data_IF_707361275858
#
_entry.id   IF_707361275858
#
_cell.length_a   1.000
_cell.length_b   1.000
_cell.length_c   1.000
_cell.angle_alpha   90.00
_cell.angle_beta   90.00
_cell.angle_gamma   90.00
#
_symmetry.space_group_name_H-M   'P 1'
#
loop_
_entity.id
_entity.type
_entity.pdbx_description
1 polymer ?
#
# COMPACT_ATOMS: atom_id res chain seq x y z
N UNK A 1 24.08 -2.66 -13.73
CA UNK A 1 25.44 -2.99 -12.68
C UNK A 1 24.57 -4.10 -11.08
N UNK A 2 24.72 -5.11 -10.60
CA UNK A 2 24.51 -5.18 -9.17
C UNK A 2 24.12 -4.69 -8.40
N UNK A 3 23.20 -4.47 -7.80
CA UNK A 3 22.93 -3.30 -6.65
C UNK A 3 23.43 -3.91 -5.16
N UNK A 4 24.30 -3.65 -4.66
CA UNK A 4 24.74 -3.51 -3.41
C UNK A 4 23.68 -3.76 -2.41
N UNK A 5 24.49 -4.65 -1.25
CA UNK A 5 24.09 -4.35 0.21
C UNK A 5 23.40 -3.11 0.30
N UNK A 6 23.96 -2.46 0.69
CA UNK A 6 23.51 -1.06 1.65
C UNK A 6 22.34 -0.59 0.64
N UNK A 7 22.39 -0.83 -0.65
CA UNK A 7 20.87 0.14 -1.68
C UNK A 7 19.68 -0.71 -0.88
N UNK A 8 19.72 -2.31 -0.41
CA UNK A 8 18.68 -2.58 0.38
C UNK A 8 18.14 -2.15 1.60
N UNK A 9 19.33 -1.85 2.48
CA UNK A 9 19.43 -1.82 3.63
C UNK A 9 18.75 -0.52 4.20
N UNK A 10 18.59 0.56 2.93
CA UNK A 10 17.69 1.93 3.57
C UNK A 10 18.18 2.79 4.59
N UNK A 11 20.11 2.95 4.47
CA UNK A 11 20.18 3.09 6.27
C UNK A 11 19.99 4.86 5.60
N UNK A 12 19.83 5.56 4.53
CA UNK A 12 19.36 6.88 4.36
C UNK A 12 18.31 7.36 4.56
N UNK A 13 17.25 6.24 4.44
CA UNK A 13 15.73 6.62 5.19
C UNK A 13 15.35 6.55 6.08
N UNK A 14 16.28 6.03 7.13
CA UNK A 14 15.64 5.43 8.56
C UNK A 14 16.23 6.47 9.13
N UNK A 15 16.55 7.80 8.50
CA UNK A 15 17.18 9.05 9.13
C UNK A 15 16.30 10.02 9.15
N UNK A 16 15.55 9.81 8.24
CA UNK A 16 14.25 11.43 7.50
C UNK A 16 13.38 11.53 8.43
N UNK A 17 13.72 12.52 8.85
CA UNK A 17 12.02 13.32 10.24
C UNK A 17 11.13 13.88 9.76
N UNK A 18 9.86 12.83 9.72
CA UNK A 18 8.83 13.88 8.91
C UNK A 18 8.70 15.22 10.17
N UNK A 19 9.32 15.42 11.00
CA UNK A 19 8.84 16.79 11.73
C UNK A 19 10.35 17.71 11.35
N UNK A 20 11.26 17.47 10.30
CA UNK A 20 12.00 18.51 9.60
C UNK A 20 11.59 18.69 8.18
N UNK A 21 10.64 18.14 8.07
CA UNK A 21 10.28 18.46 6.18
C UNK A 21 9.19 19.16 6.01
N UNK A 22 9.60 20.65 5.20
CA UNK A 22 8.63 21.46 4.86
C UNK A 22 7.57 20.81 4.19
N UNK A 23 7.27 19.79 3.83
CA UNK A 23 6.21 19.52 3.02
C UNK A 23 5.81 17.52 4.32
N UNK A 24 4.60 17.39 4.34
CA UNK A 24 4.56 15.92 5.55
C UNK A 24 3.22 15.63 4.33
N UNK A 25 4.12 14.10 3.36
CA UNK A 25 2.78 13.40 3.17
C UNK A 25 1.82 12.93 3.74
N UNK A 26 0.48 13.06 3.32
CA UNK A 26 -0.50 12.64 4.12
C UNK A 26 -0.83 11.36 3.46
N UNK A 27 -0.82 11.16 2.17
CA UNK A 27 -0.91 9.58 1.53
C UNK A 27 0.24 9.53 0.26
N UNK A 28 0.72 8.46 -0.10
CA UNK A 28 1.76 8.20 -0.93
C UNK A 28 1.27 7.30 -1.17
N UNK A 29 1.86 6.40 -2.79
CA UNK A 29 1.65 4.90 -3.24
C UNK A 29 2.58 5.72 -4.65
N UNK A 30 3.96 5.51 -4.63
CA UNK A 30 4.73 5.56 -5.68
C UNK A 30 5.80 4.29 -5.90
N UNK A 31 5.51 3.84 -6.86
CA UNK A 31 6.16 2.66 -7.77
C UNK A 31 7.02 3.41 -8.87
N UNK A 32 8.51 3.21 -8.53
CA UNK A 32 9.44 3.72 -9.83
C UNK A 32 10.30 2.16 -10.20
N UNK A 33 9.67 1.27 -10.95
CA UNK A 33 10.20 0.65 -11.72
C UNK A 33 11.16 0.51 -13.09
N UNK A 34 12.26 -0.32 -13.13
CA UNK A 34 13.19 0.27 -14.69
C UNK A 34 13.49 -1.80 -14.70
N UNK A 35 13.38 -2.14 -15.97
CA UNK A 35 13.48 -3.36 -16.60
C UNK A 35 12.67 -3.76 -16.76
N UNK A 36 12.60 -5.27 -17.08
CA UNK A 36 11.53 -6.09 -17.06
C UNK A 36 11.84 -7.38 -16.41
N UNK A 37 10.46 -7.27 -15.10
CA UNK A 37 10.08 -8.07 -14.17
C UNK A 37 10.61 -10.01 -14.28
N UNK A 38 11.35 -10.27 -12.88
CA UNK A 38 11.78 -11.46 -13.11
C UNK A 38 13.15 -11.50 -14.12
N UNK A 39 13.50 -10.88 -14.50
CA UNK A 39 14.60 -10.52 -15.59
C UNK A 39 15.91 -9.71 -14.85
N UNK A 40 17.41 -10.28 -14.70
CA UNK A 40 18.48 -9.67 -14.79
C UNK A 40 18.06 -8.48 -14.88
N UNK A 41 18.51 -7.20 -13.97
CA UNK A 41 18.58 -5.90 -14.51
C UNK A 41 17.29 -5.21 -14.01
N UNK A 42 15.95 -6.02 -13.81
CA UNK A 42 14.66 -5.42 -12.75
C UNK A 42 15.37 -4.75 -11.81
N UNK A 43 14.62 -3.39 -11.76
CA UNK A 43 14.98 -2.93 -10.19
C UNK A 43 13.56 -2.22 -10.01
N UNK A 44 13.35 -1.80 -8.83
CA UNK A 44 11.56 -1.44 -8.31
C UNK A 44 11.68 -1.31 -6.78
N UNK A 45 11.41 0.29 -6.75
CA UNK A 45 11.56 1.32 -5.63
C UNK A 45 9.79 1.30 -5.21
N UNK A 46 9.21 0.99 -4.38
CA UNK A 46 7.90 1.31 -3.74
C UNK A 46 8.19 1.81 -2.40
N UNK A 47 7.58 3.16 -2.30
CA UNK A 47 7.22 4.13 -1.01
C UNK A 47 5.77 4.58 -1.35
N UNK A 48 5.24 4.24 0.43
CA UNK A 48 3.80 4.27 0.78
C UNK A 48 3.87 4.88 2.13
N UNK A 49 2.83 6.09 2.22
CA UNK A 49 2.48 6.74 3.37
C UNK A 49 0.76 6.40 3.59
N UNK A 50 0.60 5.48 4.96
CA UNK A 50 -1.11 5.93 5.38
C UNK A 50 -0.83 7.02 6.54
N UNK A 51 -1.91 7.78 6.56
CA UNK A 51 -2.26 8.84 7.88
C UNK A 51 -3.31 8.93 8.14
N UNK A 52 -3.68 9.34 9.57
CA UNK A 52 -4.48 10.06 10.04
C UNK A 52 -4.48 10.63 11.56
N UNK A 53 -5.42 11.51 11.79
CA UNK A 53 -5.43 12.25 12.82
C UNK A 53 -6.20 11.80 13.77
N UNK A 54 -5.87 12.00 15.09
CA UNK A 54 -6.05 11.42 16.22
C UNK A 54 -6.27 12.56 17.57
N UNK A 55 -7.55 12.89 17.88
CA UNK A 55 -7.32 13.50 19.50
C UNK A 55 -6.40 12.85 20.10
N UNK A 56 -5.99 14.24 20.62
CA UNK A 56 -4.62 14.21 21.85
C UNK A 56 -4.72 13.09 22.47
N UNK A 57 -6.21 13.30 23.66
CA UNK A 57 -6.08 12.16 24.19
C UNK A 57 -6.54 10.56 24.09
N UNK A 58 -6.78 10.17 22.91
CA UNK A 58 -6.24 9.15 21.93
C UNK A 58 -5.23 8.69 22.07
N UNK A 59 -4.07 9.19 21.99
CA UNK A 59 -2.43 9.37 21.83
C UNK A 59 -2.02 7.70 21.92
N UNK A 60 -2.10 7.25 23.10
CA UNK A 60 -1.95 5.55 23.35
C UNK A 60 -2.57 4.70 22.30
N UNK A 61 -3.77 4.95 22.30
CA UNK A 61 -4.35 4.36 20.73
C UNK A 61 -3.79 4.30 19.42
N UNK A 62 -3.46 6.00 19.03
CA UNK A 62 -2.76 6.15 18.24
C UNK A 62 -1.73 5.18 17.62
N UNK A 63 -0.47 5.47 18.54
CA UNK A 63 0.74 4.89 18.48
C UNK A 63 0.51 3.06 18.73
N UNK A 64 -0.38 2.72 19.10
CA UNK A 64 -0.80 0.89 18.47
C UNK A 64 -1.01 0.90 17.17
N UNK A 65 -1.69 1.87 16.25
CA UNK A 65 -2.00 1.64 14.89
C UNK A 65 -0.61 1.22 13.68
N UNK A 66 -0.78 0.50 13.07
CA UNK A 66 0.39 -0.47 12.16
C UNK A 66 -0.23 -0.13 10.70
N UNK A 67 0.89 -0.35 9.77
CA UNK A 67 0.64 -0.75 8.70
C UNK A 67 -0.62 -1.41 8.12
N UNK A 68 -1.32 -1.94 8.46
CA UNK A 68 -2.37 -2.47 8.43
C UNK A 68 -3.81 -1.83 8.21
N UNK A 69 -3.57 -0.91 9.31
CA UNK A 69 -4.95 -0.19 10.06
C UNK A 69 -4.57 1.59 8.87
N UNK A 70 -3.90 1.63 8.92
CA UNK A 70 -3.45 3.02 8.01
C UNK A 70 -2.98 3.13 6.64
N UNK A 71 -2.55 1.88 6.39
CA UNK A 71 -2.13 1.58 4.78
C UNK A 71 -2.79 2.00 3.68
N UNK A 72 -2.40 1.29 2.87
CA UNK A 72 -3.07 1.51 1.47
C UNK A 72 -4.66 0.88 1.51
N UNK A 73 -4.84 -0.21 2.41
CA UNK A 73 -5.83 -0.65 2.39
C UNK A 73 -7.06 -0.10 3.41
N UNK A 74 -6.48 0.96 3.98
CA UNK A 74 -7.07 1.75 4.58
C UNK A 74 -8.56 2.60 3.54
N UNK A 75 -9.87 2.23 3.79
CA UNK A 75 -10.53 2.32 3.20
C UNK A 75 -11.69 3.73 3.83
N UNK A 76 -11.49 5.00 2.98
CA UNK A 76 -12.48 5.58 3.32
C UNK A 76 -13.90 6.17 2.69
N UNK A 77 -14.91 5.17 3.34
CA UNK A 77 -16.44 4.91 2.56
C UNK A 77 -17.49 4.77 4.03
N UNK A 78 -18.54 5.39 4.03
CA UNK A 78 -19.37 4.80 5.09
C UNK A 78 -19.85 3.23 4.67
N UNK A 79 -19.55 2.75 6.15
CA UNK A 79 -20.04 1.90 7.01
C UNK A 79 -20.92 1.68 8.06
N UNK A 80 -21.09 0.82 8.17
CA UNK A 80 -21.62 0.00 9.56
C UNK A 80 -20.96 -0.74 10.18
N UNK A 81 -21.25 -0.09 11.48
CA UNK A 81 -20.54 -0.85 12.72
C UNK A 81 -20.92 -0.51 14.03
N UNK A 82 -21.06 -2.00 14.27
CA UNK A 82 -22.10 -1.92 15.70
C UNK A 82 -23.45 -1.35 15.43
N UNK A 83 -24.60 -1.50 14.32
CA UNK A 83 -25.19 -1.03 13.90
C UNK A 83 -25.57 -0.13 13.92
N UNK A 84 -24.56 0.87 13.87
CA UNK A 84 -24.59 2.68 13.53
C UNK A 84 -23.76 2.84 12.42
N UNK A 85 -24.44 3.84 11.68
CA UNK A 85 -23.87 4.36 10.34
C UNK A 85 -22.13 4.76 10.65
N UNK A 86 -21.38 5.11 10.28
CA UNK A 86 -20.12 5.27 10.46
C UNK A 86 -19.85 6.59 9.24
N UNK A 87 -19.74 7.49 9.13
CA UNK A 87 -19.38 8.39 8.02
C UNK A 87 -17.96 8.29 7.20
N UNK A 88 -17.65 8.32 6.19
CA UNK A 88 -16.29 7.78 5.62
C UNK A 88 -15.48 9.01 6.15
N UNK A 89 -15.65 9.78 6.42
CA UNK A 89 -14.48 11.17 7.09
C UNK A 89 -14.47 10.57 8.43
N UNK A 90 -14.88 9.67 9.28
CA UNK A 90 -14.92 9.11 10.74
C UNK A 90 -14.85 8.02 10.91
N UNK A 91 -13.44 7.43 11.78
CA UNK A 91 -13.36 6.60 12.26
C UNK A 91 -13.70 6.39 13.73
N UNK A 92 -14.91 5.60 14.35
CA UNK A 92 -14.54 5.16 15.98
C UNK A 92 -13.53 5.22 16.58
N UNK A 93 -13.09 5.54 17.62
CA UNK A 93 -12.02 5.11 18.65
C UNK A 93 -12.30 3.24 19.28
N UNK A 94 -10.98 2.64 19.61
CA UNK A 94 -11.07 1.39 20.41
C UNK A 94 -11.92 1.62 21.38
N UNK A 95 -11.57 2.71 22.15
CA UNK A 95 -12.19 3.05 23.66
C UNK A 95 -12.72 4.32 23.67
N UNK A 96 -14.72 3.65 23.73
CA UNK A 96 -15.64 4.56 23.69
C UNK A 96 -15.88 5.66 24.91
N UNK A 97 -14.82 5.66 25.84
CA UNK A 97 -14.97 6.67 26.48
C UNK A 97 -13.84 7.65 26.43
N UNK A 98 -12.76 7.32 25.50
CA UNK A 98 -12.07 8.72 25.24
C UNK A 98 -13.35 9.56 23.92
N UNK A 99 -13.09 10.98 24.11
CA UNK A 99 -13.52 11.60 23.46
C UNK A 99 -13.25 11.85 21.77
N UNK A 100 -14.15 11.88 20.97
CA UNK A 100 -13.79 12.17 19.88
C UNK A 100 -13.78 11.04 18.44
N UNK A 101 -12.87 11.18 17.50
CA UNK A 101 -12.86 10.02 17.00
C UNK A 101 -11.66 9.93 15.74
N UNK A 102 -11.12 9.29 15.03
CA UNK A 102 -9.74 9.36 13.94
C UNK A 102 -10.74 9.97 12.61
N UNK A 103 -9.26 10.82 12.41
CA UNK A 103 -10.09 11.61 10.82
C UNK A 103 -8.74 11.40 10.18
N UNK A 104 -9.78 10.47 8.77
CA UNK A 104 -8.73 10.23 7.30
C UNK A 104 -8.93 11.85 6.89
N UNK A 105 -7.09 12.50 6.79
CA UNK A 105 -6.92 13.69 6.15
C UNK A 105 -7.21 14.02 4.86
N UNK A 106 -6.75 12.59 4.35
CA UNK A 106 -6.76 12.46 2.54
C UNK A 106 -8.53 11.17 2.38
N UNK A 107 -9.46 11.85 2.09
CA UNK A 107 -10.42 11.04 1.69
C UNK A 107 -10.19 10.09 0.13
N UNK A 108 -10.02 8.89 -0.28
CA UNK A 108 -10.05 8.38 -1.43
C UNK A 108 -11.29 7.99 -2.03
N UNK A 109 -11.58 8.52 -2.91
CA UNK A 109 -12.85 8.25 -3.68
C UNK A 109 -12.86 7.32 -5.03
N UNK A 110 -12.73 6.30 -4.60
CA UNK A 110 -12.93 5.32 -5.55
C UNK A 110 -14.01 5.30 -6.87
N UNK A 111 -13.44 5.69 -7.69
CA UNK A 111 -14.40 5.39 -8.91
C UNK A 111 -14.79 4.47 -9.81
N UNK A 112 -16.39 4.08 -10.32
CA UNK A 112 -16.51 3.07 -10.81
C UNK A 112 -15.90 2.97 -12.25
N UNK A 113 -15.81 1.78 -12.31
CA UNK A 113 -15.10 1.54 -13.89
C UNK A 113 -13.71 1.56 -14.58
N UNK A 114 -12.81 1.76 -14.96
CA UNK A 114 -11.32 2.41 -15.30
C UNK A 114 -10.89 3.28 -14.99
N UNK A 115 -11.56 4.34 -14.22
CA UNK A 115 -10.94 5.57 -14.13
C UNK A 115 -10.44 5.40 -12.72
N UNK A 116 -8.90 6.00 -12.56
CA UNK A 116 -8.22 5.86 -11.40
C UNK A 116 -9.35 6.76 -10.35
N UNK A 117 -8.44 6.34 -9.18
CA UNK A 117 -9.12 6.69 -7.71
C UNK A 117 -8.94 8.45 -7.55
N UNK A 118 -10.13 9.23 -7.04
CA UNK A 118 -9.12 10.51 -6.72
C UNK A 118 -8.40 10.90 -5.57
N UNK A 119 -7.85 11.50 -4.82
CA UNK A 119 -7.65 11.82 -3.65
C UNK A 119 -8.17 13.23 -3.22
N UNK A 120 -8.76 13.56 -1.94
CA UNK A 120 -9.36 14.51 -1.63
C UNK A 120 -8.46 14.82 -0.07
N UNK A 121 -8.75 16.15 -0.03
CA UNK A 121 -8.23 16.68 1.41
C UNK A 121 -9.95 16.81 1.93
N UNK A 122 -9.52 16.08 3.40
CA UNK A 122 -10.67 16.59 4.10
C UNK A 122 -11.38 17.86 4.10
N UNK A 123 -13.12 17.80 3.79
CA UNK A 123 -12.93 19.29 4.07
C UNK A 123 -13.12 19.85 4.62
N UNK A 124 -13.16 19.66 6.02
CA UNK A 124 -12.99 20.62 7.37
C UNK A 124 -11.53 21.43 7.42
N UNK A 125 -10.64 20.55 6.95
CA UNK A 125 -9.23 21.07 6.93
C UNK A 125 -8.77 22.20 5.73
N UNK A 126 -9.82 21.50 4.61
CA UNK A 126 -9.58 22.92 2.91
C UNK A 126 -10.40 23.71 4.06
N UNK A 127 -11.54 24.37 4.76
CA UNK A 127 -12.56 25.04 4.51
C UNK A 127 -12.13 26.09 5.99
N UNK A 128 -11.52 25.12 7.14
CA UNK A 128 -11.29 26.40 8.18
C UNK A 128 -9.93 26.73 7.75
N UNK A 129 -9.09 26.15 7.01
CA UNK A 129 -8.02 27.17 6.41
C UNK A 129 -8.41 27.91 5.31
N UNK A 130 -9.47 27.90 4.94
CA UNK A 130 -9.70 28.72 3.85
C UNK A 130 -8.89 28.97 2.39
N UNK A 131 -8.64 27.78 2.28
CA UNK A 131 -7.65 27.00 0.89
C UNK A 131 -8.80 26.90 -0.26
N UNK A 132 -8.41 27.88 -0.99
CA UNK A 132 -8.58 27.14 -2.44
C UNK A 132 -7.97 26.07 -3.45
N UNK A 133 -8.73 25.30 -3.77
CA UNK A 133 -8.37 24.32 -4.90
C UNK A 133 -8.12 24.99 -6.58
N UNK A 134 -6.86 24.65 -6.54
CA UNK A 134 -6.56 24.86 -8.33
C UNK A 134 -5.87 23.87 -8.45
N UNK A 135 -6.47 23.14 -9.61
CA UNK A 135 -6.07 21.68 -9.72
C UNK A 135 -5.55 21.11 -9.20
N UNK A 136 -4.52 20.44 -8.71
CA UNK A 136 -4.08 19.49 -8.07
C UNK A 136 -3.27 20.27 -6.80
N UNK A 137 -3.52 21.41 -6.71
CA UNK A 137 -3.04 22.32 -5.85
C UNK A 137 -4.23 23.22 -4.78
N UNK A 138 -3.59 23.18 -3.40
CA UNK A 138 -4.68 24.05 -2.37
C UNK A 138 -3.39 25.16 -1.82
N UNK A 139 -3.87 26.54 -2.61
CA UNK A 139 -3.29 28.07 -2.28
C UNK A 139 -4.34 28.25 -1.04
N UNK A 140 -3.95 29.18 0.43
CA UNK A 140 -4.13 29.85 0.96
C UNK A 140 -4.31 31.85 0.47
N UNK A 141 -5.26 31.67 -0.31
CA UNK A 141 -5.48 33.62 -0.48
C UNK A 141 -4.93 34.40 -0.07
N UNK A 142 -5.81 34.18 1.58
CA UNK A 142 -5.46 35.38 3.02
C UNK A 142 -3.76 35.36 3.23
N UNK A 143 -3.42 34.03 2.55
CA UNK A 143 -2.02 34.36 2.81
C UNK A 143 -0.68 34.85 1.48
N UNK A 144 -1.26 35.39 0.39
CA UNK A 144 -1.07 35.63 -0.75
C UNK A 144 -0.59 34.40 -1.41
N UNK A 145 -1.50 33.55 -1.74
CA UNK A 145 -1.88 32.42 -2.50
C UNK A 145 -0.39 31.27 -2.33
N UNK A 146 -0.12 31.39 -0.93
CA UNK A 146 0.96 30.48 -0.69
C UNK A 146 0.34 29.14 -0.75
N UNK A 147 1.22 27.94 -1.47
CA UNK A 147 1.05 26.74 -1.75
C UNK A 147 0.91 25.60 -0.42
N UNK A 148 -0.34 25.44 0.39
CA UNK A 148 -0.67 24.55 1.56
C UNK A 148 -0.72 23.39 1.01
N UNK A 149 -0.90 22.66 0.29
CA UNK A 149 -0.90 21.34 0.38
C UNK A 149 -0.93 21.07 -1.73
N UNK A 150 -1.10 19.71 -1.77
CA UNK A 150 -0.44 19.72 -3.42
C UNK A 150 -1.03 18.17 -3.25
N UNK A 151 -1.33 17.90 -4.85
CA UNK A 151 -1.37 16.56 -5.27
C UNK A 151 -0.12 15.92 -6.73
N UNK A 152 0.46 15.00 -6.28
CA UNK A 152 1.56 14.83 -7.31
C UNK A 152 0.67 13.51 -7.94
N UNK A 153 0.53 13.52 -9.20
CA UNK A 153 0.20 12.33 -10.27
C UNK A 153 1.42 11.25 -10.51
N UNK A 154 1.37 10.17 -11.08
CA UNK A 154 1.96 9.31 -11.75
C UNK A 154 2.40 10.05 -13.36
N UNK A 155 3.10 8.76 -14.12
CA UNK A 155 3.41 9.46 -15.45
C UNK A 155 1.82 8.85 -16.19
N UNK A 156 1.23 8.32 -15.59
CA UNK A 156 -0.57 7.49 -16.17
C UNK A 156 -1.92 8.76 -15.57
N UNK A 157 -1.19 9.44 -15.12
CA UNK A 157 -2.47 10.58 -14.42
C UNK A 157 -3.18 10.48 -12.84
N UNK A 158 -2.65 9.08 -12.45
CA UNK A 158 -3.21 8.92 -11.10
C UNK A 158 -2.51 9.63 -10.00
N UNK A 159 -3.43 9.55 -8.86
CA UNK A 159 -2.84 10.18 -7.59
C UNK A 159 -1.74 9.34 -7.00
N UNK A 160 -0.01 10.14 -6.88
CA UNK A 160 0.60 9.31 -6.67
C UNK A 160 1.01 9.64 -5.27
N UNK A 161 0.95 11.05 -4.67
CA UNK A 161 1.35 11.89 -3.55
C UNK A 161 0.50 13.14 -3.07
N UNK A 162 -0.39 12.71 -2.07
CA UNK A 162 -0.65 14.61 -1.57
C UNK A 162 -0.15 14.50 -0.12
N UNK A 163 0.47 15.85 -0.18
CA UNK A 163 1.21 16.57 1.07
C UNK A 163 0.77 17.77 1.81
N UNK A 164 0.75 18.11 2.35
CA UNK A 164 0.69 19.56 3.01
C UNK A 164 1.93 20.05 3.66
N UNK A 165 2.11 21.75 3.37
CA UNK A 165 2.98 22.28 3.71
C UNK A 165 2.90 22.41 5.57
N UNK A 166 3.96 21.95 5.82
CA UNK A 166 4.29 22.03 7.73
C UNK A 166 3.41 22.74 8.70
N UNK A 167 3.43 23.85 8.18
CA UNK A 167 3.12 24.78 8.74
C UNK A 167 1.20 24.81 8.89
N UNK A 168 0.88 25.03 7.97
CA UNK A 168 -0.29 25.38 7.23
C UNK A 168 -0.75 23.67 8.75
N UNK A 169 -0.65 22.63 8.32
CA UNK A 169 -0.82 20.97 9.29
C UNK A 169 -0.41 21.55 10.67
N UNK A 170 0.37 22.10 11.24
CA UNK A 170 0.56 22.43 12.42
C UNK A 170 0.05 22.96 13.13
N UNK A 171 -0.69 24.57 12.76
CA UNK A 171 -1.97 25.56 13.21
C UNK A 171 -3.03 24.89 13.08
N UNK A 172 -3.66 23.79 12.03
CA UNK A 172 -4.98 23.13 12.28
C UNK A 172 -4.69 22.24 13.28
N UNK A 173 -4.05 21.08 13.14
CA UNK A 173 -3.72 20.40 14.41
C UNK A 173 -3.67 20.82 15.96
N UNK A 174 -3.51 21.65 16.13
CA UNK A 174 -3.18 22.95 17.51
C UNK A 174 -4.49 23.44 17.89
N UNK A 175 -4.91 24.00 17.00
CA UNK A 175 -6.52 24.42 16.88
C UNK A 175 -7.25 23.80 17.23
N UNK A 176 -7.57 21.91 16.78
CA UNK A 176 -7.99 21.16 17.02
C UNK A 176 -7.96 19.69 18.05
N UNK A 177 -6.83 20.03 18.87
CA UNK A 177 -6.38 19.29 19.77
C UNK A 177 -6.21 17.71 19.58
N UNK A 178 -5.38 17.97 18.44
CA UNK A 178 -4.96 16.35 17.43
C UNK A 178 -3.78 16.33 17.15
N UNK A 179 -3.51 15.12 16.97
CA UNK A 179 -2.03 14.45 16.25
C UNK A 179 -2.13 13.95 15.38
N UNK A 180 -1.55 14.03 14.75
CA UNK A 180 -1.15 13.14 13.02
C UNK A 180 -0.02 11.88 13.54
N UNK A 181 -1.27 10.53 13.34
CA UNK A 181 -0.16 9.26 12.80
C UNK A 181 0.36 9.06 11.40
N UNK A 182 1.27 8.94 11.39
CA UNK A 182 1.94 8.55 9.92
C UNK A 182 2.48 6.87 10.27
N UNK A 183 2.14 6.06 9.04
CA UNK A 183 2.71 5.24 8.50
C UNK A 183 3.36 4.78 7.61
N UNK A 184 4.54 4.48 7.24
CA UNK A 184 5.76 4.71 5.90
C UNK A 184 6.04 2.94 5.88
N UNK A 185 5.23 2.84 4.26
CA UNK A 185 6.21 1.14 4.10
C UNK A 185 7.41 1.33 2.81
N UNK A 186 7.98 1.00 2.84
CA UNK A 186 9.22 1.18 2.14
C UNK A 186 9.81 -0.44 1.36
N UNK A 187 9.83 -0.75 0.32
CA UNK A 187 10.22 -1.88 -0.88
C UNK A 187 11.72 -1.67 -2.00
N UNK A 188 12.37 -2.44 -1.51
CA UNK A 188 13.01 -2.18 -2.75
C UNK A 188 13.48 -4.03 -3.42
N UNK A 189 13.82 -3.64 -4.59
CA UNK A 189 13.37 -5.53 -5.07
C UNK A 189 14.74 -5.24 -6.28
N UNK A 190 15.21 -5.88 -6.83
CA UNK A 190 16.05 -6.28 -7.96
C UNK A 190 16.34 -7.56 -8.62
N UNK A 191 16.45 -7.70 -9.83
CA UNK A 191 16.41 -9.39 -9.95
C UNK A 191 17.72 -9.20 -10.35
N UNK A 192 19.02 -9.93 -9.81
CA UNK A 192 20.35 -10.45 -9.98
C UNK A 192 20.88 -11.15 -11.08
N UNK A 193 21.88 -11.77 -11.50
CA UNK A 193 22.11 -12.80 -12.21
C UNK A 193 23.17 -13.85 -11.60
N UNK A 194 23.79 -12.83 -10.74
CA UNK A 194 25.08 -13.82 -9.98
C UNK A 194 24.07 -13.20 -8.54
N UNK A 195 24.48 -14.75 -7.43
CA UNK A 195 24.34 -14.67 -6.06
C UNK A 195 24.74 -13.32 -5.38
N UNK A 196 24.36 -12.38 -4.81
CA UNK A 196 24.85 -11.39 -4.38
C UNK A 196 25.81 -11.33 -2.90
N UNK A 197 25.64 -12.46 -2.46
CA UNK A 197 26.55 -13.55 -1.55
C UNK A 197 26.42 -12.08 -0.35
N UNK A 198 25.04 -11.22 -0.20
CA UNK A 198 24.87 -10.30 1.36
C UNK A 198 25.32 -10.99 2.44
N UNK A 199 25.55 -10.05 3.58
CA UNK A 199 26.01 -10.80 4.63
C UNK A 199 24.66 -11.63 5.82
N UNK A 200 23.54 -11.23 4.90
CA UNK A 200 22.14 -11.70 5.71
C UNK A 200 21.56 -12.20 4.45
N UNK A 201 22.08 -12.91 3.68
CA UNK A 201 21.54 -13.46 2.25
C UNK A 201 21.04 -15.09 2.58
N UNK A 202 21.55 -15.64 4.04
CA UNK A 202 21.70 -17.14 4.37
C UNK A 202 20.28 -17.34 4.96
N UNK A 203 19.26 -16.44 5.16
CA UNK A 203 18.35 -16.56 6.08
C UNK A 203 17.23 -15.00 5.57
N UNK A 204 15.78 -14.71 6.17
CA UNK A 204 15.48 -13.87 6.25
C UNK A 204 15.71 -12.59 7.02
N UNK A 205 16.59 -11.96 6.91
CA UNK A 205 16.78 -10.51 7.75
C UNK A 205 15.85 -10.27 7.93
N UNK A 206 15.72 -10.00 9.62
CA UNK A 206 14.79 -9.23 10.47
C UNK A 206 15.60 -8.42 11.18
N UNK A 207 15.02 -7.16 10.92
CA UNK A 207 15.58 -5.58 12.40
C UNK A 207 14.38 -5.05 13.11
N UNK A 208 14.32 -5.10 14.28
CA UNK A 208 13.56 -4.27 15.01
C UNK A 208 14.03 -2.97 15.76
N UNK A 209 14.65 -2.09 15.11
CA UNK A 209 15.10 -1.11 15.61
C UNK A 209 14.82 -0.28 16.94
N UNK A 210 12.61 -0.28 16.74
CA UNK A 210 12.08 0.05 17.81
C UNK A 210 10.91 -0.58 17.58
N UNK A 211 9.63 0.03 18.23
CA UNK A 211 8.58 -0.65 18.21
C UNK A 211 7.60 -0.01 17.44
N UNK A 212 8.15 0.87 16.78
CA UNK A 212 7.58 1.52 15.24
C UNK A 212 8.31 1.26 14.05
N UNK A 213 9.45 0.61 14.25
CA UNK A 213 10.39 0.43 12.95
C UNK A 213 10.41 -0.94 13.12
N UNK A 214 10.33 -1.40 11.72
CA UNK A 214 10.38 -3.04 11.51
C UNK A 214 10.92 -2.78 9.69
N UNK A 215 12.48 -3.79 9.69
CA UNK A 215 12.98 -4.17 8.63
C UNK A 215 13.29 -5.39 8.29
N UNK A 216 12.84 -5.82 7.31
CA UNK A 216 12.89 -7.13 6.56
C UNK A 216 13.62 -7.34 5.08
N UNK A 217 14.38 -8.42 5.27
CA UNK A 217 15.49 -8.48 3.73
C UNK A 217 15.56 -9.84 3.35
N UNK A 218 15.63 -10.47 2.28
CA UNK A 218 16.00 -11.96 2.00
C UNK A 218 16.28 -11.96 0.50
N UNK A 219 17.37 -12.95 0.48
CA UNK A 219 17.37 -13.56 -1.18
C UNK A 219 16.88 -14.89 -1.34
N UNK A 220 15.80 -14.73 -2.80
CA UNK A 220 15.48 -15.99 -3.19
C UNK A 220 15.54 -16.17 -4.53
N UNK A 221 16.08 -17.50 -5.32
CA UNK A 221 16.39 -17.63 -6.36
C UNK A 221 14.83 -18.02 -7.25
N UNK A 222 14.95 -17.62 -8.34
CA UNK A 222 13.27 -17.73 -9.12
C UNK A 222 13.98 -17.96 -10.87
N UNK A 223 13.37 -19.30 -11.35
CA UNK A 223 13.44 -19.02 -12.74
C UNK A 223 13.32 -17.62 -13.73
N UNK A 224 14.42 -17.27 -14.56
CA UNK A 224 14.40 -15.67 -15.16
C UNK A 224 13.08 -15.99 -15.94
N UNK A 225 12.44 -14.40 -15.86
CA UNK A 225 11.21 -14.06 -16.59
C UNK A 225 9.71 -14.54 -16.23
N UNK A 226 9.47 -15.81 -15.59
CA UNK A 226 8.76 -16.31 -14.34
C UNK A 226 8.45 -15.95 -13.38
N UNK A 227 9.69 -15.59 -12.59
CA UNK A 227 8.94 -14.82 -10.91
C UNK A 227 8.67 -16.36 -10.23
N UNK A 228 8.06 -17.52 -10.71
CA UNK A 228 8.47 -18.41 -9.65
C UNK A 228 9.89 -19.05 -9.09
N UNK A 229 9.63 -19.76 -7.76
CA UNK A 229 11.26 -19.86 -7.10
C UNK A 229 11.73 -21.32 -8.11
N UNK A 230 12.83 -20.66 -7.88
CA UNK A 230 13.69 -21.49 -8.87
C UNK A 230 14.18 -23.36 -8.40
N UNK A 231 13.57 -24.12 -9.01
CA UNK A 231 12.94 -25.84 -8.86
C UNK A 231 11.70 -26.06 -8.14
N UNK A 232 10.80 -25.05 -9.00
CA UNK A 232 9.21 -25.38 -8.23
C UNK A 232 8.87 -25.88 -9.36
N UNK A 233 7.60 -26.83 -9.07
CA UNK A 233 6.84 -27.27 -10.62
C UNK A 233 5.54 -26.90 -10.27
N UNK A 234 4.83 -26.36 -11.28
CA UNK A 234 3.06 -26.14 -11.49
C UNK A 234 2.54 -28.21 -11.89
N UNK A 235 1.41 -27.97 -10.94
CA UNK A 235 0.88 -29.20 -11.18
C UNK A 235 -0.76 -28.88 -12.03
N UNK A 236 -0.96 -29.28 -12.97
CA UNK A 236 -2.22 -28.92 -13.73
C UNK A 236 -2.67 -30.14 -13.52
N UNK A 237 -4.54 -29.93 -13.47
CA UNK A 237 -5.67 -31.07 -13.16
C UNK A 237 -6.30 -30.74 -14.44
N UNK A 238 -6.82 -31.83 -15.18
CA UNK A 238 -8.10 -31.23 -15.84
C UNK A 238 -9.01 -32.34 -14.83
N UNK A 239 -10.18 -32.07 -15.18
CA UNK A 239 -11.26 -32.62 -14.51
C UNK A 239 -12.94 -32.09 -15.03
N UNK A 240 -12.98 -33.27 -15.87
CA UNK A 240 -14.54 -32.98 -16.00
C UNK A 240 -15.21 -33.98 -15.85
N UNK A 241 -16.44 -33.72 -15.97
CA UNK A 241 -17.99 -34.39 -15.44
C UNK A 241 -18.26 -35.46 -17.05
N UNK A 242 -18.51 -36.84 -16.33
CA UNK A 242 -19.19 -37.62 -17.55
C UNK A 242 -20.60 -37.98 -17.97
N UNK A 243 -21.33 -37.18 -16.74
CA UNK A 243 -22.75 -37.65 -16.75
C UNK A 243 -23.53 -36.13 -17.72
N UNK A 244 -22.79 -35.56 -18.05
CA UNK A 244 -23.56 -34.44 -19.03
C UNK A 244 -23.59 -35.16 -20.45
N UNK A 245 -25.12 -34.82 -20.76
CA UNK A 245 -25.68 -35.12 -22.20
C UNK A 245 -25.94 -34.30 -22.74
N UNK A 246 -25.25 -34.22 -24.07
CA UNK A 246 -24.98 -32.94 -24.80
C UNK A 246 -26.47 -32.62 -25.32
N UNK A 247 -26.95 -33.56 -25.59
CA UNK A 247 -28.57 -33.27 -26.44
C UNK A 247 -29.74 -32.78 -25.28
N UNK A 248 -29.45 -32.41 -23.84
CA UNK A 248 -29.91 -32.34 -22.77
C UNK A 248 -30.02 -30.74 -23.03
N UNK A 249 -31.41 -29.81 -23.31
CA UNK A 249 -31.33 -28.85 -22.92
C UNK A 249 -31.04 -28.43 -22.13
N UNK A 250 -31.42 -28.86 -20.58
CA UNK A 250 -30.89 -28.44 -19.37
C UNK A 250 -30.50 -29.49 -18.44
N UNK A 251 -28.96 -29.64 -18.87
CA UNK A 251 -28.73 -31.22 -18.00
C UNK A 251 -29.02 -30.79 -16.66
N UNK A 252 -29.33 -32.17 -15.92
CA UNK A 252 -29.42 -32.62 -14.59
C UNK A 252 -28.35 -32.88 -13.87
N UNK A 253 -27.84 -32.69 -13.21
CA UNK A 253 -26.67 -32.73 -12.22
C UNK A 253 -26.79 -33.24 -10.92
N UNK A 254 -26.54 -34.47 -10.62
CA UNK A 254 -25.91 -34.87 -9.40
C UNK A 254 -24.51 -34.51 -9.11
N UNK A 255 -24.57 -34.72 -7.66
CA UNK A 255 -23.47 -34.16 -6.83
C UNK A 255 -22.17 -35.16 -7.31
N UNK A 256 -21.11 -34.26 -7.65
CA UNK A 256 -19.64 -35.50 -8.01
C UNK A 256 -19.08 -36.35 -7.88
N UNK A 257 -19.03 -37.59 -8.00
CA UNK A 257 -18.50 -38.89 -7.63
C UNK A 257 -17.93 -39.14 -8.69
N UNK A 258 -16.59 -40.17 -7.98
CA UNK A 258 -15.74 -41.16 -9.02
C UNK A 258 -16.36 -41.90 -9.91
N UNK A 259 -17.67 -42.07 -9.90
CA UNK A 259 -18.19 -42.60 -10.85
C UNK A 259 -18.24 -41.96 -12.45
N UNK A 260 -19.07 -40.91 -11.78
CA UNK A 260 -18.90 -39.28 -13.07
C UNK A 260 -17.90 -38.09 -12.95
N UNK A 261 -16.98 -38.85 -12.34
CA UNK A 261 -16.04 -37.93 -13.03
C UNK A 261 -14.91 -38.14 -13.70
N UNK A 262 -13.89 -37.60 -14.86
CA UNK A 262 -12.79 -38.49 -14.55
C UNK A 262 -11.74 -36.99 -14.81
N UNK A 263 -10.03 -37.19 -14.62
CA UNK A 263 -9.28 -36.15 -14.44
C UNK A 263 -8.00 -36.99 -15.05
N UNK A 264 -7.47 -35.66 -15.59
CA UNK A 264 -6.07 -36.03 -15.68
C UNK A 264 -4.98 -35.26 -15.27
N UNK A 265 -4.04 -35.36 -14.49
CA UNK A 265 -3.14 -34.65 -14.14
C UNK A 265 -1.49 -34.93 -14.14
N UNK A 266 -1.17 -33.75 -14.41
CA UNK A 266 0.25 -33.48 -15.07
C UNK A 266 1.19 -32.57 -14.07
N UNK A 267 2.56 -32.44 -14.04
CA UNK A 267 3.22 -31.99 -13.31
C UNK A 267 3.85 -30.89 -14.72
N UNK A 268 4.62 -29.48 -14.87
CA UNK A 268 5.37 -29.10 -15.53
C UNK A 268 6.68 -28.25 -15.05
N UNK A 269 7.36 -28.00 -14.73
CA UNK A 269 8.61 -27.39 -14.46
C UNK A 269 8.01 -26.03 -15.60
N UNK A 270 9.39 -25.12 -14.72
CA UNK A 270 9.55 -23.71 -15.48
C UNK A 270 10.60 -23.78 -16.47
N UNK A 271 10.72 -22.65 -17.05
CA UNK A 271 11.83 -22.78 -17.91
C UNK A 271 12.23 -21.29 -17.19
N UNK A 272 13.35 -21.00 -17.62
CA UNK A 272 14.84 -20.06 -17.37
C UNK A 272 16.00 -20.44 -16.73
N UNK A 273 17.07 -19.41 -16.66
CA UNK A 273 17.99 -19.61 -15.91
C UNK A 273 17.68 -19.06 -14.41
N UNK A 274 18.54 -19.49 -13.85
CA UNK A 274 18.42 -19.34 -12.19
C UNK A 274 18.89 -18.01 -11.78
N UNK A 275 18.39 -17.07 -11.68
CA UNK A 275 18.41 -15.37 -11.14
C UNK A 275 17.69 -14.83 -9.92
N UNK A 276 18.27 -14.31 -9.37
CA UNK A 276 18.19 -13.86 -7.45
C UNK A 276 17.22 -13.10 -7.86
N UNK A 277 16.70 -12.67 -6.90
CA UNK A 277 15.70 -11.61 -6.54
C UNK A 277 15.72 -11.46 -4.67
#
# INVERSE_FOLDING_TARGET
MPRDQAWFEFRDRRKASYQRSPWVALRASELSATGISGRPGFEEEYYAVGSALYPTAARTEALTQQWMDLGQSAVTRGYVHQGKYVPSDQRPLEDPTTPGHIVPLVLEAEQIGSWPAEWHLHQDFTLTLQLRREDDRWVAPREGYREAARLLRDADGSPARLEVAQEFLLDYLTARDMGLRLVTFHQRQAIQQTDPQFTWAEARWAEAPSSEDSFEGWVSSIHAGTGFPFGEQMSVYHIARTDVDVEDEVPILGPPTDENTISTSGVRGFAGARVYR
#
